data_IF_159238867322
#
_entry.id   IF_159238867322
#
_cell.length_a   1.000
_cell.length_b   1.000
_cell.length_c   1.000
_cell.angle_alpha   90.00
_cell.angle_beta   90.00
_cell.angle_gamma   90.00
#
_symmetry.space_group_name_H-M   'P 1'
#
loop_
_entity.id
_entity.type
_entity.pdbx_description
1 polymer ?
#
# COMPACT_ATOMS: atom_id res chain seq x y z
N UNK A 1 15.36 -2.48 5.69
CA UNK A 1 16.44 -2.85 5.61
C UNK A 1 16.12 -4.76 6.18
N UNK A 2 16.62 -5.74 5.88
CA UNK A 2 16.31 -7.11 6.27
C UNK A 2 17.70 -7.78 5.98
N UNK A 3 18.04 -8.15 7.28
CA UNK A 3 19.82 -9.10 7.44
C UNK A 3 19.44 -10.39 8.12
N UNK A 4 19.81 -11.69 7.72
CA UNK A 4 19.42 -12.83 8.52
C UNK A 4 17.79 -13.16 8.22
N UNK A 5 17.24 -12.55 7.93
CA UNK A 5 15.75 -13.06 8.06
C UNK A 5 14.85 -12.07 9.15
N UNK A 6 15.57 -11.37 9.46
CA UNK A 6 15.07 -10.02 10.52
C UNK A 6 15.15 -8.52 10.09
N UNK A 7 14.11 -8.07 10.35
CA UNK A 7 14.01 -6.25 9.91
C UNK A 7 14.63 -5.69 10.43
N UNK A 8 15.91 -4.77 10.45
CA UNK A 8 16.76 -4.00 11.00
C UNK A 8 16.82 -2.46 11.42
N UNK A 9 15.83 -2.49 10.08
CA UNK A 9 15.49 -0.63 9.92
C UNK A 9 14.10 -0.66 9.14
N UNK A 10 13.08 0.46 9.22
CA UNK A 10 12.06 0.40 8.83
C UNK A 10 12.12 1.96 8.64
N UNK A 11 11.71 2.43 7.37
CA UNK A 11 11.57 3.70 7.18
C UNK A 11 9.86 4.48 7.63
N UNK A 12 9.55 4.38 8.85
CA UNK A 12 8.56 5.05 9.29
C UNK A 12 7.97 5.65 8.28
N UNK A 13 5.95 5.68 7.87
CA UNK A 13 5.39 5.98 7.37
C UNK A 13 4.03 6.87 8.25
N UNK A 14 4.44 8.59 7.96
CA UNK A 14 4.53 10.00 8.64
C UNK A 14 2.45 9.63 8.62
N UNK A 15 2.34 9.38 7.75
CA UNK A 15 0.85 9.65 7.67
C UNK A 15 0.31 9.12 6.52
N UNK A 16 -0.89 7.67 7.23
CA UNK A 16 -1.35 6.87 6.21
C UNK A 16 -2.60 7.45 5.37
N UNK A 17 -2.29 7.81 3.87
CA UNK A 17 -2.70 7.56 3.17
C UNK A 17 -3.52 6.86 2.11
N UNK A 18 -5.27 6.91 1.63
CA UNK A 18 -5.89 5.91 0.72
C UNK A 18 -4.57 5.51 -0.25
N UNK A 19 -4.33 4.37 -0.90
CA UNK A 19 -3.26 3.65 -1.94
C UNK A 19 -4.17 4.66 -2.73
N UNK A 20 -5.26 4.60 -3.06
CA UNK A 20 -5.83 5.81 -4.62
C UNK A 20 -5.29 7.09 -4.73
N UNK A 21 -4.29 7.68 -3.72
CA UNK A 21 -4.15 9.01 -4.14
C UNK A 21 -2.48 8.64 -4.69
N UNK A 22 -2.64 7.62 -4.78
CA UNK A 22 -0.64 7.52 -5.11
C UNK A 22 -0.94 6.67 -6.39
N UNK A 23 -2.10 5.60 -6.91
CA UNK A 23 -2.55 5.03 -7.87
C UNK A 23 -3.15 5.90 -8.71
N UNK A 24 -4.05 6.90 -8.63
CA UNK A 24 -4.32 7.81 -9.37
C UNK A 24 -3.62 8.25 -10.38
N UNK A 25 -2.28 8.95 -9.76
CA UNK A 25 -1.42 9.86 -10.68
C UNK A 25 -0.64 9.05 -11.41
N UNK A 26 -0.85 7.72 -11.84
CA UNK A 26 0.36 6.77 -12.50
C UNK A 26 -0.76 6.08 -13.65
N UNK A 27 -0.30 6.79 -15.07
CA UNK A 27 -1.23 6.19 -16.16
C UNK A 27 -1.30 4.41 -15.80
N UNK A 28 -0.54 3.93 -15.63
CA UNK A 28 -1.07 2.29 -15.37
C UNK A 28 -1.77 1.51 -14.89
N UNK A 29 -2.09 2.61 -13.59
CA UNK A 29 -3.24 2.45 -12.90
C UNK A 29 -4.92 2.54 -13.50
N UNK A 30 -4.66 3.36 -14.46
CA UNK A 30 -5.99 4.17 -14.74
C UNK A 30 -6.89 3.23 -15.06
N UNK A 31 -6.97 1.85 -15.52
CA UNK A 31 -8.31 0.91 -15.85
C UNK A 31 -8.52 0.77 -14.51
N UNK A 32 -7.99 0.37 -13.88
CA UNK A 32 -8.53 0.33 -12.21
C UNK A 32 -9.88 0.94 -12.03
N UNK A 33 -9.45 2.51 -12.47
CA UNK A 33 -10.82 3.45 -12.07
C UNK A 33 -12.36 3.59 -12.51
N UNK A 34 -11.80 2.83 -13.95
CA UNK A 34 -13.26 2.55 -15.19
C UNK A 34 -14.12 1.93 -14.34
N UNK A 35 -14.48 1.05 -13.35
CA UNK A 35 -15.50 0.23 -13.17
C UNK A 35 -15.70 -0.35 -12.14
N UNK A 36 -16.58 -0.95 -11.70
CA UNK A 36 -16.43 -1.77 -10.07
C UNK A 36 -15.53 -2.83 -10.02
N UNK A 37 -15.38 -3.04 -10.61
CA UNK A 37 -13.91 -4.46 -10.54
C UNK A 37 -12.52 -3.86 -10.42
N UNK A 38 -12.34 -2.83 -11.07
CA UNK A 38 -11.05 -2.29 -10.97
C UNK A 38 -11.06 -1.59 -9.45
N UNK A 39 -12.59 -1.40 -8.59
CA UNK A 39 -12.58 -0.50 -7.32
C UNK A 39 -12.40 -1.74 -6.54
N UNK A 40 -12.79 -2.87 -6.58
CA UNK A 40 -12.44 -3.93 -5.49
C UNK A 40 -11.33 -4.40 -5.67
N UNK A 41 -10.64 -4.45 -6.57
CA UNK A 41 -8.86 -4.38 -6.55
C UNK A 41 -8.39 -3.34 -5.87
N UNK A 42 -8.85 -2.16 -6.05
CA UNK A 42 -8.01 -1.02 -4.98
C UNK A 42 -8.36 -1.51 -3.50
N UNK A 43 -9.18 -1.95 -3.46
CA UNK A 43 -9.79 -2.43 -1.66
C UNK A 43 -8.96 -3.62 -1.31
N UNK A 44 -8.57 -4.30 -2.30
CA UNK A 44 -7.45 -5.33 -2.19
C UNK A 44 -6.26 -4.82 -1.63
N UNK A 45 -5.66 -3.81 -2.95
CA UNK A 45 -4.99 -3.49 -2.62
C UNK A 45 -4.46 -2.73 -1.12
N UNK A 46 -5.43 -1.65 -0.72
CA UNK A 46 -5.09 -1.04 0.34
C UNK A 46 -5.37 -2.10 1.83
N UNK A 47 -6.08 -3.28 1.48
CA UNK A 47 -5.84 -4.32 2.60
C UNK A 47 -4.56 -5.15 2.84
N UNK A 48 -3.93 -5.35 1.25
CA UNK A 48 -2.48 -5.82 1.88
C UNK A 48 -1.74 -4.74 2.40
N UNK A 49 -1.63 -3.43 1.83
CA UNK A 49 -0.76 -2.27 2.78
C UNK A 49 -1.00 -2.09 4.37
N UNK A 50 -2.24 -2.41 4.18
CA UNK A 50 -2.54 -2.41 5.38
C UNK A 50 -2.19 -3.33 6.31
N UNK A 51 -2.16 -4.56 5.95
CA UNK A 51 -1.63 -6.43 6.30
C UNK A 51 -0.02 -5.85 6.66
N UNK A 52 0.52 -4.94 5.51
CA UNK A 52 1.99 -4.31 5.56
C UNK A 52 2.72 -3.82 6.64
N UNK A 53 1.88 -2.56 6.92
CA UNK A 53 1.90 -1.29 7.82
C UNK A 53 2.02 -2.47 9.49
N UNK A 54 1.35 -3.55 9.18
CA UNK A 54 1.21 -4.00 10.21
C UNK A 54 2.76 -5.11 10.61
N UNK A 55 3.41 -5.52 9.38
CA UNK A 55 3.76 -6.60 9.48
C UNK A 55 5.32 -6.22 9.75
N UNK A 56 5.35 -5.34 9.01
CA UNK A 56 7.05 -4.16 9.04
C UNK A 56 6.52 -3.04 10.19
N UNK A 57 6.08 -3.28 10.47
CA UNK A 57 5.74 -1.72 12.06
C UNK A 57 5.71 -0.77 11.21
N UNK A 58 5.14 -0.36 10.09
CA UNK A 58 5.76 1.04 9.21
C UNK A 58 5.18 2.20 9.85
N UNK A 59 4.30 2.13 10.85
CA UNK A 59 3.97 3.02 11.86
C UNK A 59 3.71 2.86 12.88
N UNK A 60 4.28 4.01 13.84
CA UNK A 60 4.12 3.86 15.67
C UNK A 60 2.87 4.16 15.83
#
# INVERSE_FOLDING_TARGET
EMENGVITSVRKIKEKKPVEEYLKRQRRFAHLFRDEKGRKVIEDIQRIADENIKIYGLMD
#
